data_IF_114188245010
#
_entry.id   IF_114188245010
#
_cell.length_a   1.000
_cell.length_b   1.000
_cell.length_c   1.000
_cell.angle_alpha   90.00
_cell.angle_beta   90.00
_cell.angle_gamma   90.00
#
_symmetry.space_group_name_H-M   'P 1'
#
loop_
_entity.id
_entity.type
_entity.pdbx_description
1 polymer ?
#
# COMPACT_ATOMS: atom_id res chain seq x y z
N UNK A 1 -35.84 17.82 -3.38
CA UNK A 1 -35.01 16.37 -3.31
C UNK A 1 -33.12 16.70 -3.08
N UNK A 2 -33.16 17.63 -2.14
CA UNK A 2 -31.96 17.68 -1.61
C UNK A 2 -30.82 17.21 -0.51
N UNK A 3 -31.72 17.27 0.94
CA UNK A 3 -30.91 16.67 2.23
C UNK A 3 -30.78 15.07 2.36
N UNK A 4 -31.37 14.46 1.84
CA UNK A 4 -31.86 12.84 2.03
C UNK A 4 -30.69 12.35 0.54
N UNK A 5 -30.31 12.79 -0.26
CA UNK A 5 -29.44 12.43 -0.86
C UNK A 5 -28.02 12.67 -1.05
N UNK A 6 -27.41 13.91 -0.09
CA UNK A 6 -26.75 14.62 -0.07
C UNK A 6 -25.84 13.47 1.42
N UNK A 7 -26.95 13.25 2.28
CA UNK A 7 -26.78 12.33 2.80
C UNK A 7 -26.79 10.79 2.59
N UNK A 8 -27.01 9.94 1.35
CA UNK A 8 -26.59 8.76 0.76
C UNK A 8 -25.08 9.09 0.12
N UNK A 9 -24.82 10.23 -0.75
CA UNK A 9 -23.62 9.91 -0.65
C UNK A 9 -22.82 10.28 0.08
N UNK A 10 -22.53 10.94 0.94
CA UNK A 10 -21.31 11.04 1.94
C UNK A 10 -21.37 9.82 3.05
N UNK A 11 -22.55 8.85 3.17
CA UNK A 11 -22.63 7.82 3.98
C UNK A 11 -21.97 6.69 3.13
N UNK A 12 -21.73 6.87 1.71
CA UNK A 12 -21.36 5.89 0.67
C UNK A 12 -19.88 6.47 0.38
N UNK A 13 -19.56 7.81 0.37
CA UNK A 13 -18.32 8.01 0.54
C UNK A 13 -17.65 7.16 1.94
N UNK A 14 -18.21 7.98 2.63
CA UNK A 14 -17.59 7.13 4.42
C UNK A 14 -17.58 6.16 3.88
N UNK A 15 -18.10 4.89 3.85
CA UNK A 15 -17.94 3.22 3.63
C UNK A 15 -16.67 3.57 2.59
N UNK A 16 -16.35 4.07 1.53
CA UNK A 16 -15.16 3.88 0.57
C UNK A 16 -13.94 4.54 1.27
N UNK A 17 -14.00 5.24 2.19
CA UNK A 17 -12.73 5.45 3.04
C UNK A 17 -12.86 4.67 4.61
N UNK A 18 -13.88 3.91 4.72
CA UNK A 18 -13.08 2.91 5.78
C UNK A 18 -12.69 1.44 5.25
N UNK A 19 -13.31 1.23 3.60
CA UNK A 19 -12.81 0.43 3.42
C UNK A 19 -11.36 0.19 2.67
N UNK A 20 -10.97 1.49 2.24
CA UNK A 20 -9.60 1.93 2.29
C UNK A 20 -8.63 1.63 3.34
N UNK A 21 -8.70 2.42 4.51
CA UNK A 21 -8.22 2.14 5.70
C UNK A 21 -8.04 0.67 6.50
N UNK A 22 -9.52 -0.21 6.14
CA UNK A 22 -9.31 -1.46 6.21
C UNK A 22 -7.94 -2.22 5.33
N UNK A 23 -8.35 -2.04 4.17
CA UNK A 23 -7.20 -2.48 3.19
C UNK A 23 -5.70 -1.81 3.60
N UNK A 24 -5.52 -0.71 4.33
CA UNK A 24 -4.26 -0.13 4.58
C UNK A 24 -3.89 -1.11 6.04
N UNK A 25 -4.85 -1.67 6.85
CA UNK A 25 -4.78 -1.60 7.53
C UNK A 25 -4.14 -3.48 7.92
N UNK A 26 -4.88 -4.10 6.75
CA UNK A 26 -4.53 -5.51 6.77
C UNK A 26 -3.30 -5.66 6.01
N UNK A 27 -3.29 -4.82 5.17
CA UNK A 27 -1.42 -4.79 4.24
C UNK A 27 -0.24 -5.00 5.29
N UNK A 28 -0.78 -3.74 6.15
CA UNK A 28 0.34 -3.52 7.37
C UNK A 28 0.77 -5.11 8.31
N UNK A 29 -0.56 -5.57 8.66
CA UNK A 29 -0.78 -6.33 9.01
C UNK A 29 0.01 -7.77 8.93
N UNK A 30 -0.38 -8.28 7.78
CA UNK A 30 -0.13 -9.14 7.08
C UNK A 30 1.43 -9.02 6.34
N UNK A 31 1.75 -8.19 6.30
CA UNK A 31 2.83 -7.41 5.55
C UNK A 31 4.14 -8.52 5.67
N UNK A 32 4.34 -9.63 6.84
CA UNK A 32 5.12 -10.54 6.69
C UNK A 32 5.15 -12.14 5.86
N UNK A 33 3.39 -12.14 5.82
CA UNK A 33 2.66 -13.21 5.58
C UNK A 33 2.45 -13.67 4.09
N UNK A 34 2.36 -11.76 3.57
CA UNK A 34 1.84 -11.58 2.38
C UNK A 34 2.69 -12.26 1.17
N UNK A 35 2.18 -12.91 0.06
CA UNK A 35 3.19 -13.34 -0.71
C UNK A 35 2.78 -11.78 -2.28
N UNK A 36 4.15 -11.57 -2.92
CA UNK A 36 3.92 -11.17 -4.18
C UNK A 36 2.81 -10.88 -4.97
N UNK A 37 1.96 -11.80 -5.24
CA UNK A 37 0.58 -11.48 -5.74
C UNK A 37 -0.50 -11.36 -4.85
N UNK A 38 -0.52 -11.22 -3.45
CA UNK A 38 -1.62 -10.76 -2.18
C UNK A 38 -0.98 -9.13 -2.25
N UNK A 39 0.50 -8.90 -2.59
CA UNK A 39 0.36 -7.28 -2.37
C UNK A 39 -0.09 -7.05 -4.22
N UNK A 40 0.21 -7.17 -4.99
CA UNK A 40 -0.69 -7.13 -6.20
C UNK A 40 -2.10 -6.73 -5.95
N UNK A 41 -2.80 -8.35 -5.76
CA UNK A 41 -3.88 -8.11 -5.37
C UNK A 41 -4.45 -6.94 -4.35
N UNK A 42 -3.73 -6.61 -3.42
CA UNK A 42 -4.26 -5.43 -2.56
C UNK A 42 -4.36 -3.75 -2.79
N UNK A 43 -3.15 -4.02 -4.16
CA UNK A 43 -2.72 -2.63 -4.67
C UNK A 43 -3.93 -2.51 -5.88
N UNK A 44 -4.52 -3.70 -6.68
CA UNK A 44 -5.64 -3.82 -7.40
C UNK A 44 -7.02 -3.10 -6.33
N UNK A 45 -7.06 -3.64 -5.87
CA UNK A 45 -8.56 -3.68 -4.76
C UNK A 45 -8.40 -2.05 -4.32
N UNK A 46 -7.57 -1.49 -4.10
CA UNK A 46 -7.23 -0.18 -3.23
C UNK A 46 -7.32 0.52 -4.35
N UNK A 47 -6.81 0.58 -5.95
CA UNK A 47 -6.91 1.51 -6.98
C UNK A 47 -8.44 1.51 -7.11
N UNK A 48 -9.03 0.36 -7.41
CA UNK A 48 -10.84 0.52 -7.60
C UNK A 48 -11.20 1.21 -6.63
N UNK A 49 -10.84 1.17 -5.30
CA UNK A 49 -12.08 2.09 -3.97
C UNK A 49 -11.53 3.95 -4.27
N UNK A 50 -10.16 3.98 -4.42
CA UNK A 50 -9.85 5.09 -5.12
C UNK A 50 -9.88 5.35 -6.33
N UNK A 51 -10.42 4.55 -7.49
CA UNK A 51 -11.81 5.17 -8.63
C UNK A 51 -13.12 5.59 -8.26
N UNK A 52 -13.95 4.81 -7.36
CA UNK A 52 -14.78 5.18 -6.42
C UNK A 52 -14.90 6.53 -6.37
N UNK A 53 -13.71 6.77 -5.35
CA UNK A 53 -13.71 8.14 -4.46
C UNK A 53 -13.38 8.96 -5.01
N UNK A 54 -12.78 8.88 -6.24
CA UNK A 54 -12.47 10.08 -7.52
C UNK A 54 -14.46 10.31 -8.31
N UNK A 55 -14.74 9.27 -8.40
CA UNK A 55 -16.25 9.38 -9.19
C UNK A 55 -17.15 10.16 -8.19
N UNK A 56 -16.83 10.00 -6.52
CA UNK A 56 -17.68 10.05 -5.40
C UNK A 56 -17.63 12.21 -5.34
N UNK A 57 -15.85 12.49 -5.85
CA UNK A 57 -15.44 14.10 -5.77
C UNK A 57 -16.67 14.41 -6.97
N UNK A 58 -16.44 13.67 -7.76
CA UNK A 58 -17.12 14.25 -8.90
C UNK A 58 -18.86 14.87 -8.54
N UNK A 59 -19.40 13.95 -8.17
CA UNK A 59 -20.59 13.69 -7.93
C UNK A 59 -20.89 14.76 -6.53
N UNK A 60 -20.19 14.74 -6.28
CA UNK A 60 -20.29 15.79 -4.60
C UNK A 60 -19.71 17.36 -5.27
N UNK A 61 -18.89 17.64 -5.57
CA UNK A 61 -19.05 18.88 -6.87
C UNK A 61 -20.04 19.27 -7.30
N UNK A 62 -20.49 18.03 -8.54
CA UNK A 62 -22.13 18.24 -8.94
C UNK A 62 -22.60 19.32 -8.34
N UNK A 63 -23.40 18.19 -7.38
CA UNK A 63 -24.30 18.71 -5.91
C UNK A 63 -24.14 19.66 -5.15
N UNK A 64 -23.13 20.39 -5.27
CA UNK A 64 -22.21 22.00 -4.32
C UNK A 64 -22.68 22.55 -5.55
N UNK A 65 -22.14 22.31 -6.45
CA UNK A 65 -22.88 23.57 -7.82
C UNK A 65 -23.97 23.83 -7.73
N UNK A 66 -24.77 23.53 -7.33
CA UNK A 66 -26.27 23.38 -7.37
C UNK A 66 -26.85 24.73 -7.08
N UNK A 67 -26.83 25.81 -7.42
CA UNK A 67 -27.49 27.16 -6.02
C UNK A 67 -28.16 26.82 -5.18
N UNK A 68 -29.38 26.12 -5.10
CA UNK A 68 -29.88 25.93 -4.06
C UNK A 68 -29.53 24.61 -2.57
N UNK A 69 -28.19 24.83 -2.73
CA UNK A 69 -27.80 23.48 -1.87
C UNK A 69 -26.64 23.79 -0.90
N UNK A 70 -25.61 24.99 -1.58
CA UNK A 70 -24.62 25.31 0.00
C UNK A 70 -24.77 26.58 0.51
N UNK A 71 -25.77 27.15 0.81
CA UNK A 71 -26.42 27.95 2.03
C UNK A 71 -26.84 27.68 2.91
N UNK A 72 -27.42 26.41 2.88
CA UNK A 72 -28.20 25.88 4.01
C UNK A 72 -27.08 25.50 5.48
N UNK A 73 -27.17 25.94 6.66
CA UNK A 73 -26.54 25.80 8.15
C UNK A 73 -26.38 24.37 8.56
N UNK A 74 -27.51 23.42 7.92
CA UNK A 74 -26.88 21.92 8.42
C UNK A 74 -26.18 21.28 7.28
N UNK A 75 -26.60 21.37 6.03
CA UNK A 75 -25.50 20.81 4.78
C UNK A 75 -24.31 21.30 5.27
N UNK A 76 -23.69 22.59 5.41
CA UNK A 76 -22.09 22.94 5.83
C UNK A 76 -22.12 22.14 7.42
N UNK A 77 -22.94 22.07 8.09
CA UNK A 77 -22.43 21.29 9.16
C UNK A 77 -21.88 19.49 9.06
N UNK A 78 -22.72 19.04 8.04
CA UNK A 78 -22.71 17.55 7.75
C UNK A 78 -21.22 17.85 7.10
N UNK A 79 -20.98 18.33 5.55
CA UNK A 79 -20.31 18.26 5.22
C UNK A 79 -18.70 18.76 6.05
N UNK A 80 -18.95 19.62 6.55
CA UNK A 80 -17.65 19.53 7.36
C UNK A 80 -17.13 18.32 8.24
N UNK A 81 -18.31 18.03 8.73
CA UNK A 81 -18.25 16.71 9.70
C UNK A 81 -17.85 15.63 8.83
N UNK A 82 -18.03 15.36 7.63
CA UNK A 82 -17.52 14.39 6.11
C UNK A 82 -16.40 14.86 6.30
N UNK A 83 -15.70 15.84 5.62
CA UNK A 83 -14.34 16.65 5.70
C UNK A 83 -13.13 16.31 6.49
N UNK A 84 -14.02 16.38 7.80
CA UNK A 84 -13.04 16.04 8.97
C UNK A 84 -12.68 14.48 9.27
N UNK A 85 -13.99 13.96 8.93
CA UNK A 85 -13.43 12.36 9.21
C UNK A 85 -12.40 11.75 7.95
N UNK A 86 -12.97 12.57 6.29
CA UNK A 86 -11.98 12.76 5.60
C UNK A 86 -10.05 12.69 5.77
N UNK A 87 -10.00 13.83 6.68
CA UNK A 87 -8.87 14.18 6.84
C UNK A 87 -8.13 13.19 7.72
N UNK A 88 -9.33 12.78 9.19
CA UNK A 88 -8.60 11.72 9.61
C UNK A 88 -8.43 10.65 9.35
N UNK A 89 -8.87 9.93 8.30
CA UNK A 89 -9.19 8.18 7.93
C UNK A 89 -7.91 8.61 7.29
N UNK A 90 -7.74 9.77 5.72
CA UNK A 90 -6.93 10.10 5.11
C UNK A 90 -5.35 9.89 5.75
N UNK A 91 -4.89 10.59 6.67
CA UNK A 91 -3.83 10.63 7.81
C UNK A 91 -3.70 8.99 7.94
N UNK A 92 -4.37 8.33 8.46
CA UNK A 92 -4.30 7.12 8.83
C UNK A 92 -3.68 6.17 7.99
N UNK A 93 -4.43 6.52 6.89
CA UNK A 93 -3.90 5.86 5.73
C UNK A 93 -2.76 6.05 4.98
N UNK A 94 -2.39 7.08 5.33
CA UNK A 94 -0.51 7.93 5.04
C UNK A 94 0.36 6.93 5.93
N UNK A 95 -0.22 7.27 7.45
CA UNK A 95 0.61 6.80 8.09
C UNK A 95 0.99 5.03 7.91
N UNK A 96 -0.21 4.35 7.95
CA UNK A 96 -0.09 2.75 7.45
C UNK A 96 1.11 2.46 6.67
N UNK A 97 0.67 3.04 5.62
CA UNK A 97 1.73 2.91 4.02
C UNK A 97 2.95 3.42 4.12
N UNK A 98 3.21 4.50 5.33
CA UNK A 98 4.54 4.74 5.64
C UNK A 98 5.29 3.55 6.12
N UNK A 99 4.56 2.68 7.01
CA UNK A 99 5.48 2.04 7.92
C UNK A 99 5.72 1.03 7.13
N UNK A 100 4.48 0.08 6.19
CA UNK A 100 4.71 -0.54 5.12
C UNK A 100 6.10 -0.46 4.23
N UNK A 101 6.46 0.75 3.86
CA UNK A 101 7.10 0.73 2.71
C UNK A 101 8.65 0.79 3.96
N UNK A 102 8.78 1.22 5.00
CA UNK A 102 9.34 1.76 5.55
C UNK A 102 10.13 -0.34 6.35
N UNK A 103 8.79 -0.76 6.16
CA UNK A 103 9.41 -2.33 6.50
C UNK A 103 9.70 -3.10 4.86
N UNK A 104 9.00 -2.66 3.93
CA UNK A 104 9.87 -3.24 2.68
C UNK A 104 10.70 -2.70 2.21
N UNK A 105 11.51 -1.27 2.44
CA UNK A 105 12.75 -0.98 1.95
C UNK A 105 13.65 -2.24 3.47
N UNK A 106 13.36 -2.51 4.46
CA UNK A 106 14.25 -2.87 5.53
C UNK A 106 14.30 -4.49 4.75
N UNK A 107 13.58 -5.44 4.50
CA UNK A 107 13.65 -6.43 3.83
C UNK A 107 14.18 -6.74 2.66
N UNK A 108 14.22 -5.73 1.57
CA UNK A 108 14.87 -5.65 0.36
C UNK A 108 16.99 -5.98 0.89
N UNK A 109 16.91 -4.93 2.10
CA UNK A 109 18.25 -4.44 2.30
C UNK A 109 19.00 -6.00 2.45
N UNK A 110 18.21 -6.63 3.72
CA UNK A 110 18.23 -7.98 4.18
C UNK A 110 18.62 -8.59 2.97
N UNK A 111 17.55 -8.88 2.20
CA UNK A 111 17.89 -9.82 0.96
C UNK A 111 18.90 -9.41 0.25
N UNK A 112 19.28 -8.07 -0.34
CA UNK A 112 21.10 -7.80 -0.71
C UNK A 112 21.80 -8.50 0.24
N UNK A 113 21.79 -8.26 1.42
CA UNK A 113 22.95 -8.53 2.56
C UNK A 113 23.06 -10.52 2.24
N UNK A 114 21.86 -11.14 2.24
CA UNK A 114 22.10 -12.95 1.86
C UNK A 114 22.30 -12.76 0.60
N UNK A 115 21.89 -12.29 -0.28
CA UNK A 115 22.33 -12.38 -1.97
C UNK A 115 24.19 -11.92 -1.71
N UNK A 116 24.16 -10.65 -1.11
CA UNK A 116 25.66 -10.68 -1.51
C UNK A 116 26.73 -11.88 -0.25
N UNK A 117 25.86 -12.56 0.79
CA UNK A 117 26.64 -13.67 1.21
C UNK A 117 26.66 -14.87 0.40
N UNK A 118 25.91 -15.38 -0.28
CA UNK A 118 25.67 -16.43 -1.19
C UNK A 118 26.90 -16.05 -2.13
N UNK A 119 27.14 -15.34 -2.83
CA UNK A 119 27.43 -14.80 -4.04
C UNK A 119 29.17 -15.24 -2.95
N UNK A 120 29.20 -14.57 -2.10
CA UNK A 120 30.72 -14.59 -1.39
C UNK A 120 31.17 -16.52 -1.28
N UNK A 121 29.89 -17.36 -0.85
CA UNK A 121 30.06 -18.63 -0.34
C UNK A 121 30.48 -19.08 -1.74
N UNK A 122 29.48 -19.01 -2.48
CA UNK A 122 29.92 -19.60 -4.22
C UNK A 122 31.55 -19.19 -4.68
N UNK A 123 31.95 -18.05 -4.27
CA UNK A 123 33.36 -17.95 -4.27
C UNK A 123 34.11 -18.73 -3.89
N UNK A 124 34.23 -18.87 -2.71
CA UNK A 124 34.71 -20.25 -2.12
C UNK A 124 34.53 -21.45 -2.21
N UNK A 125 33.28 -21.88 -2.11
CA UNK A 125 33.08 -23.12 -3.10
C UNK A 125 34.00 -23.22 -4.21
N UNK A 126 34.02 -22.55 -4.82
CA UNK A 126 34.41 -22.76 -6.37
C UNK A 126 36.16 -22.83 -6.13
N UNK A 127 36.74 -22.07 -5.29
CA UNK A 127 38.08 -21.85 -5.09
C UNK A 127 38.65 -23.19 -4.32
N UNK A 128 37.16 -23.93 -3.49
CA UNK A 128 38.04 -25.37 -2.98
C UNK A 128 37.69 -26.38 -4.32
N UNK A 129 36.92 -26.22 -5.01
CA UNK A 129 37.13 -27.18 -6.13
C UNK A 129 37.98 -27.04 -7.09
N UNK A 130 38.30 -25.86 -7.49
CA UNK A 130 39.47 -25.37 -8.74
C UNK A 130 40.60 -25.63 -8.15
N UNK A 131 41.00 -25.32 -6.67
CA UNK A 131 42.13 -26.11 -5.65
C UNK A 131 42.27 -27.45 -5.69
N UNK A 132 41.46 -28.19 -6.08
CA UNK A 132 41.52 -29.78 -6.09
C UNK A 132 42.04 -30.49 -7.58
N UNK A 133 41.61 -29.58 -8.36
CA UNK A 133 42.06 -29.87 -9.80
C UNK A 133 44.08 -29.53 -10.08
N UNK A 134 44.29 -28.72 -9.48
CA UNK A 134 45.94 -28.56 -9.29
C UNK A 134 46.49 -29.35 -8.24
N UNK A 135 46.08 -29.90 -7.66
CA UNK A 135 46.75 -30.69 -6.73
C UNK A 135 46.79 -32.46 -6.97
N UNK A 136 45.97 -32.69 -8.72
CA UNK A 136 46.01 -33.83 -9.32
C UNK A 136 47.38 -33.84 -9.96
N UNK A 137 47.81 -32.74 -10.75
CA UNK A 137 48.48 -32.74 -11.87
C UNK A 137 50.20 -32.24 -11.17
N UNK A 138 50.78 -31.98 -9.99
CA UNK A 138 51.91 -31.97 -9.23
C UNK A 138 52.25 -33.48 -8.72
N UNK A 139 51.79 -34.44 -8.53
CA UNK A 139 51.81 -35.96 -8.31
C UNK A 139 52.43 -36.76 -9.33
N UNK A 140 52.12 -35.95 -10.69
CA UNK A 140 52.54 -37.21 -11.87
C UNK A 140 53.80 -36.75 -12.20
N UNK A 141 54.83 -36.60 -11.77
CA UNK A 141 56.27 -35.98 -12.33
C UNK A 141 57.31 -35.82 -11.27
N UNK A 142 57.28 -37.16 -10.62
CA UNK A 142 58.21 -37.86 -9.83
C UNK A 142 58.72 -39.19 -10.57
#
# INVERSE_FOLDING_TARGET
MSADRLGALLVSGEEQYRLLLDEATALLRHFDTNSPEDFERAVGVRGQIIATLTRFDQELAAFLGTPSSSADPDTVAVLNGFRRFQEEVTRKILELDSFVIALARQRLDALQDDMASLARGRTALHGYEGGREDRHNMSSTA
#
